data_IF_287452770618
#
_entry.id   IF_287452770618
#
_cell.length_a   1.000
_cell.length_b   1.000
_cell.length_c   1.000
_cell.angle_alpha   90.00
_cell.angle_beta   90.00
_cell.angle_gamma   90.00
#
_symmetry.space_group_name_H-M   'P 1'
#
loop_
_entity.id
_entity.type
_entity.pdbx_description
1 polymer ?
#
# COMPACT_ATOMS: atom_id res chain seq x y z
N UNK A 1 -69.38 24.63 3.92
CA UNK A 1 -70.00 23.38 4.52
C UNK A 1 -68.13 22.47 4.45
N UNK A 2 -67.31 22.76 5.33
CA UNK A 2 -66.01 22.18 5.66
C UNK A 2 -66.24 20.69 5.05
N UNK A 3 -65.14 20.52 3.89
CA UNK A 3 -64.85 19.00 3.77
C UNK A 3 -63.35 18.79 4.18
N UNK A 4 -63.37 17.67 5.19
CA UNK A 4 -62.48 17.24 6.03
C UNK A 4 -61.85 16.36 5.22
N UNK A 5 -60.53 16.10 4.94
CA UNK A 5 -59.36 15.06 4.62
C UNK A 5 -59.44 14.21 5.28
N UNK A 6 -59.24 12.96 4.51
CA UNK A 6 -59.39 11.37 5.34
C UNK A 6 -57.82 11.29 5.23
N UNK A 7 -57.10 11.55 6.41
CA UNK A 7 -55.84 11.00 6.10
C UNK A 7 -55.65 9.25 6.35
N UNK A 8 -55.85 8.27 5.24
CA UNK A 8 -54.94 7.03 5.92
C UNK A 8 -53.47 7.22 5.85
N UNK A 9 -53.82 6.54 7.31
CA UNK A 9 -52.63 6.48 7.94
C UNK A 9 -52.09 4.72 7.42
N UNK A 10 -51.20 4.68 6.53
CA UNK A 10 -50.50 3.24 6.69
C UNK A 10 -49.20 3.36 7.53
N UNK A 11 -49.75 2.38 8.37
CA UNK A 11 -48.74 1.65 9.47
C UNK A 11 -48.13 0.35 8.69
N UNK A 12 -46.89 0.71 8.08
CA UNK A 12 -46.08 -0.07 7.82
C UNK A 12 -45.48 -0.47 9.25
N UNK A 13 -46.23 -1.80 9.48
CA UNK A 13 -45.10 -2.72 10.93
C UNK A 13 -43.63 -2.99 10.02
N UNK A 14 -42.78 -2.29 9.81
CA UNK A 14 -41.22 -3.06 9.30
C UNK A 14 -40.75 -3.87 10.76
N UNK A 15 -41.25 -5.25 10.30
CA UNK A 15 -40.02 -6.15 11.11
C UNK A 15 -39.05 -5.72 11.13
N UNK A 16 -38.31 -5.54 11.98
CA UNK A 16 -36.49 -5.49 12.22
C UNK A 16 -36.21 -7.15 12.32
N UNK A 17 -35.82 -7.24 11.23
CA UNK A 17 -34.74 -8.29 10.76
C UNK A 17 -33.43 -7.52 11.78
N UNK A 18 -33.00 -8.10 12.88
CA UNK A 18 -31.22 -8.11 13.24
C UNK A 18 -30.54 -9.00 12.33
N UNK A 19 -30.13 -7.94 11.77
CA UNK A 19 -28.57 -8.54 11.22
C UNK A 19 -27.91 -8.77 12.23
N UNK A 20 -27.52 -9.47 13.23
CA UNK A 20 -26.00 -10.05 13.15
C UNK A 20 -25.65 -10.96 12.34
N UNK A 21 -24.55 -10.50 11.59
CA UNK A 21 -23.41 -11.42 11.22
C UNK A 21 -22.68 -10.66 11.44
N UNK A 22 -21.71 -11.04 12.76
CA UNK A 22 -20.22 -11.09 12.48
C UNK A 22 -19.44 -11.99 11.47
N UNK A 23 -18.33 -11.12 10.70
CA UNK A 23 -17.36 -11.37 9.98
C UNK A 23 -16.94 -10.46 8.69
N UNK A 24 -16.69 -9.06 9.62
CA UNK A 24 -15.77 -7.94 8.99
C UNK A 24 -14.54 -8.81 8.88
N UNK A 25 -13.91 -9.40 7.47
CA UNK A 25 -12.79 -10.16 7.26
C UNK A 25 -12.58 -8.21 6.31
N UNK A 26 -12.10 -7.13 6.99
CA UNK A 26 -11.74 -6.02 6.32
C UNK A 26 -10.77 -6.51 5.47
N UNK A 27 -10.65 -5.59 4.10
CA UNK A 27 -9.66 -6.35 3.53
C UNK A 27 -8.33 -5.64 3.53
N UNK A 28 -7.21 -6.23 3.79
CA UNK A 28 -6.04 -6.32 4.11
C UNK A 28 -5.36 -5.30 3.22
N UNK A 29 -5.42 -3.68 3.02
CA UNK A 29 -4.98 -3.70 1.98
C UNK A 29 -4.10 -2.24 2.93
N UNK A 30 -3.57 -2.75 4.19
CA UNK A 30 -3.09 -1.63 5.24
C UNK A 30 -2.01 -1.82 5.23
N UNK A 31 -0.82 -2.79 5.17
CA UNK A 31 0.49 -3.05 6.09
C UNK A 31 1.39 -3.15 4.97
N UNK A 32 1.44 -2.64 3.58
CA UNK A 32 2.30 -2.49 2.76
C UNK A 32 2.98 -0.95 3.00
N UNK A 33 4.23 -0.60 2.77
CA UNK A 33 4.91 0.83 2.81
C UNK A 33 6.30 0.61 1.99
N UNK A 34 6.01 1.34 0.82
CA UNK A 34 7.29 1.35 -0.42
C UNK A 34 7.23 0.25 -1.12
N UNK A 35 6.11 -1.13 -0.91
CA UNK A 35 6.31 -2.37 -2.03
C UNK A 35 6.83 -3.37 -0.87
N UNK A 36 7.62 -2.88 0.27
CA UNK A 36 7.31 -3.88 2.16
C UNK A 36 6.03 -4.22 2.12
N UNK A 37 5.72 -5.19 2.86
CA UNK A 37 4.74 -5.61 3.03
C UNK A 37 4.97 -6.18 4.79
N UNK A 38 4.48 -5.90 5.30
CA UNK A 38 4.68 -6.65 7.25
C UNK A 38 4.12 -7.97 7.08
N UNK A 39 4.53 -9.01 7.61
CA UNK A 39 4.57 -10.37 7.72
C UNK A 39 4.62 -10.68 6.32
N UNK A 40 5.20 -10.59 5.51
CA UNK A 40 5.03 -11.25 3.96
C UNK A 40 6.74 -11.21 3.80
N UNK A 41 7.47 -9.83 4.05
CA UNK A 41 8.90 -9.23 3.35
C UNK A 41 9.65 -9.85 4.30
N UNK A 42 10.98 -10.63 4.09
CA UNK A 42 11.90 -11.27 4.91
C UNK A 42 12.75 -10.62 5.24
N UNK A 43 13.87 -10.51 6.14
CA UNK A 43 15.32 -9.55 5.88
C UNK A 43 15.84 -9.61 4.66
N UNK A 44 15.88 -11.18 4.45
CA UNK A 44 16.71 -11.69 3.30
C UNK A 44 16.31 -11.31 2.19
N UNK A 45 14.86 -10.97 2.04
CA UNK A 45 14.53 -9.97 0.59
C UNK A 45 14.93 -8.46 0.61
N UNK A 46 15.17 -7.86 1.91
CA UNK A 46 15.66 -6.29 1.79
C UNK A 46 16.94 -6.59 1.31
N UNK A 47 17.55 -7.22 2.06
CA UNK A 47 19.47 -7.87 2.03
C UNK A 47 19.31 -7.82 0.35
N UNK A 48 18.74 -8.75 -0.48
CA UNK A 48 18.93 -8.65 -1.84
C UNK A 48 18.78 -7.22 -2.25
N UNK A 49 17.51 -6.72 -2.04
CA UNK A 49 17.19 -5.65 -2.83
C UNK A 49 18.62 -4.40 -2.85
N UNK A 50 18.93 -4.38 -0.92
CA UNK A 50 19.50 -2.91 -0.49
C UNK A 50 20.69 -3.69 -0.22
N UNK A 51 21.91 -3.68 -1.28
CA UNK A 51 23.26 -4.47 -0.22
C UNK A 51 24.26 -3.59 0.73
N UNK A 52 23.32 -2.45 0.93
CA UNK A 52 24.12 -1.81 2.08
C UNK A 52 22.94 -1.55 3.43
N UNK A 53 22.61 -2.74 3.46
CA UNK A 53 21.72 -2.88 4.68
C UNK A 53 22.36 -2.72 6.34
N UNK A 54 21.88 -2.07 6.87
CA UNK A 54 22.89 -2.08 8.40
C UNK A 54 22.06 -2.65 9.55
N UNK A 55 22.05 -3.07 10.21
CA UNK A 55 22.12 -3.69 11.87
C UNK A 55 21.98 -2.32 12.43
N UNK A 56 21.30 -1.53 13.41
CA UNK A 56 20.92 -0.33 13.88
C UNK A 56 20.26 -0.72 15.35
N UNK A 57 21.19 -0.55 16.55
CA UNK A 57 20.36 -0.09 17.67
C UNK A 57 19.13 1.15 18.05
N UNK A 58 17.86 0.43 18.44
CA UNK A 58 16.62 1.55 18.27
C UNK A 58 16.19 1.47 19.12
N UNK A 59 15.65 2.37 19.89
CA UNK A 59 14.91 2.64 20.70
C UNK A 59 13.48 2.84 20.45
N UNK A 60 12.17 1.71 21.25
CA UNK A 60 11.00 1.90 20.87
C UNK A 60 10.01 3.47 21.25
N UNK A 61 9.44 3.77 20.67
CA UNK A 61 8.55 4.94 20.94
C UNK A 61 7.92 4.82 21.98
N UNK A 62 6.81 3.72 22.27
CA UNK A 62 5.75 3.78 23.15
C UNK A 62 6.30 2.62 24.55
N UNK A 63 7.29 2.08 24.08
CA UNK A 63 8.67 0.93 25.14
C UNK A 63 9.70 1.56 25.30
N UNK A 64 10.23 2.61 25.85
CA UNK A 64 11.88 2.93 24.93
C UNK A 64 12.36 2.20 27.10
N UNK A 65 13.33 2.06 27.16
CA UNK A 65 14.48 1.38 27.91
C UNK A 65 13.78 1.56 29.32
N UNK A 66 13.37 2.37 29.43
CA UNK A 66 12.94 2.69 31.17
C UNK A 66 11.56 2.00 31.44
N UNK A 67 10.86 1.65 30.21
CA UNK A 67 9.58 0.92 30.01
C UNK A 67 9.76 -0.48 30.63
N UNK A 68 9.08 -1.28 31.68
CA UNK A 68 9.13 -2.41 31.76
C UNK A 68 7.69 -3.48 30.79
N UNK A 69 8.20 -4.01 30.02
CA UNK A 69 7.58 -4.87 29.06
C UNK A 69 8.26 -4.87 27.39
N UNK A 70 7.71 -5.87 26.58
CA UNK A 70 8.41 -5.82 25.33
C UNK A 70 6.94 -5.89 24.38
N UNK A 71 7.01 -5.64 23.07
CA UNK A 71 5.80 -6.12 22.11
C UNK A 71 6.73 -7.39 21.38
N UNK A 72 5.79 -8.37 21.61
CA UNK A 72 6.31 -9.83 21.35
C UNK A 72 5.49 -9.68 19.47
N UNK A 73 5.35 -9.11 18.97
CA UNK A 73 5.35 -9.14 17.66
C UNK A 73 6.84 -9.23 16.64
N UNK A 74 7.64 -8.38 17.13
CA UNK A 74 8.95 -8.05 16.75
C UNK A 74 10.08 -7.96 17.60
N UNK A 75 11.28 -7.95 16.66
CA UNK A 75 12.82 -8.31 17.60
C UNK A 75 13.18 -6.52 18.48
N UNK A 76 12.83 -6.48 19.67
CA UNK A 76 12.51 -5.06 20.40
C UNK A 76 14.20 -4.71 20.41
N UNK A 77 14.82 -3.14 20.40
CA UNK A 77 16.00 -2.86 20.34
C UNK A 77 17.04 -2.74 19.65
N UNK A 78 16.71 -3.59 18.09
CA UNK A 78 17.04 -3.81 17.05
C UNK A 78 16.14 -3.59 15.69
N UNK A 79 16.75 -2.52 14.83
CA UNK A 79 16.05 -2.76 13.49
C UNK A 79 17.26 -2.74 12.62
N UNK A 80 16.88 -2.20 11.11
CA UNK A 80 17.65 -2.67 9.50
C UNK A 80 16.86 -1.79 9.15
N UNK A 81 18.52 -0.92 8.52
CA UNK A 81 18.37 0.44 7.94
C UNK A 81 19.28 0.30 6.54
N UNK A 82 18.45 1.07 5.31
CA UNK A 82 19.40 1.32 4.31
C UNK A 82 19.59 2.96 3.71
N UNK A 83 20.47 3.31 3.68
CA UNK A 83 20.67 4.78 2.45
C UNK A 83 19.77 4.90 1.28
N UNK A 84 19.17 3.86 0.54
CA UNK A 84 18.61 3.56 0.00
C UNK A 84 16.76 3.83 0.05
N UNK A 85 16.88 3.47 1.32
CA UNK A 85 15.32 3.85 1.76
C UNK A 85 15.04 4.71 2.97
N UNK A 86 15.53 5.57 2.63
CA UNK A 86 15.60 6.95 3.93
C UNK A 86 14.48 7.00 4.75
N UNK A 87 15.03 7.00 6.00
CA UNK A 87 13.93 6.87 7.02
C UNK A 87 12.75 5.96 7.42
N UNK A 88 13.16 4.77 6.65
CA UNK A 88 12.92 3.44 6.97
C UNK A 88 13.52 3.03 7.65
N UNK A 89 13.04 2.01 8.69
CA UNK A 89 13.70 0.67 9.84
C UNK A 89 12.51 -0.44 9.82
N UNK A 90 13.58 -1.47 9.69
CA UNK A 90 12.80 -2.51 9.65
C UNK A 90 12.96 -3.49 10.70
N UNK A 91 11.98 -4.22 11.57
CA UNK A 91 11.84 -4.94 12.56
C UNK A 91 11.52 -6.30 12.35
N UNK A 92 12.57 -7.07 12.52
CA UNK A 92 12.42 -8.81 12.51
C UNK A 92 11.23 -9.15 13.25
N UNK A 93 10.35 -9.88 12.86
CA UNK A 93 9.26 -10.65 13.52
C UNK A 93 9.93 -11.54 15.01
N UNK A 94 9.70 -12.01 16.01
CA UNK A 94 10.11 -12.79 17.01
C UNK A 94 9.88 -13.92 16.72
N UNK A 95 9.55 -14.43 15.62
CA UNK A 95 9.07 -16.10 15.60
C UNK A 95 9.51 -16.69 14.23
N UNK A 96 9.73 -15.41 12.74
CA UNK A 96 9.60 -15.65 11.88
C UNK A 96 11.33 -14.53 11.44
N UNK A 97 11.54 -14.80 9.49
CA UNK A 97 12.22 -13.96 9.41
C UNK A 97 11.92 -12.81 8.40
N UNK A 98 10.17 -13.02 9.59
CA UNK A 98 9.65 -11.82 8.14
C UNK A 98 9.51 -10.58 9.06
N UNK A 99 9.41 -9.22 8.30
CA UNK A 99 9.36 -7.86 8.71
C UNK A 99 7.91 -8.16 9.63
N UNK A 100 7.98 -8.39 11.04
CA UNK A 100 7.07 -7.66 12.13
C UNK A 100 6.42 -6.38 12.24
N UNK A 101 7.27 -5.29 11.92
CA UNK A 101 6.84 -4.08 12.20
C UNK A 101 8.36 -3.02 11.09
N UNK A 102 7.75 -1.94 10.60
CA UNK A 102 8.48 -0.94 10.15
C UNK A 102 8.17 0.30 11.05
N UNK A 103 9.26 1.40 11.17
CA UNK A 103 9.09 2.12 11.52
C UNK A 103 9.21 3.06 10.27
N UNK A 104 8.95 4.24 10.60
CA UNK A 104 9.22 5.24 9.78
C UNK A 104 9.67 6.21 10.58
N UNK A 105 10.67 7.47 10.01
CA UNK A 105 11.92 8.30 10.68
C UNK A 105 10.98 9.86 10.21
N UNK A 106 11.65 10.62 10.35
CA UNK A 106 11.94 11.84 10.26
C UNK A 106 11.95 12.41 8.67
N UNK A 107 13.12 11.20 8.78
CA UNK A 107 13.74 10.99 6.84
C UNK A 107 13.08 10.75 5.92
N UNK A 108 11.23 10.23 6.21
CA UNK A 108 10.58 9.64 5.50
C UNK A 108 9.81 10.19 4.35
N UNK A 109 9.87 10.03 3.00
CA UNK A 109 8.98 10.68 2.34
C UNK A 109 8.17 9.22 1.56
N UNK A 110 6.57 9.54 1.77
CA UNK A 110 6.32 8.05 0.58
C UNK A 110 4.57 8.50 1.20
N UNK A 111 4.12 7.26 0.72
CA UNK A 111 2.26 6.86 0.67
C UNK A 111 2.65 5.62 1.85
N UNK A 112 1.33 6.42 2.44
CA UNK A 112 1.17 5.55 3.70
C UNK A 112 0.37 4.23 3.20
N UNK A 113 -0.01 3.16 3.99
CA UNK A 113 -1.18 2.16 3.14
C UNK A 113 -2.62 2.17 3.21
N UNK A 114 -3.00 3.56 4.06
CA UNK A 114 -4.29 4.36 3.07
C UNK A 114 -3.97 5.10 2.15
N UNK A 115 -3.06 5.33 1.43
CA UNK A 115 -2.65 5.58 -0.32
C UNK A 115 -2.53 7.16 0.51
N UNK A 116 -2.02 7.91 1.83
CA UNK A 116 -1.84 9.40 1.64
C UNK A 116 -0.85 9.91 1.28
N UNK A 117 0.06 10.18 0.60
CA UNK A 117 1.11 10.94 0.72
C UNK A 117 1.84 11.60 1.87
N UNK A 118 2.89 11.49 2.42
CA UNK A 118 3.08 12.56 3.83
C UNK A 118 4.19 12.60 3.63
N UNK A 119 5.34 13.88 4.13
CA UNK A 119 6.31 13.91 4.36
C UNK A 119 6.73 14.46 5.72
N UNK A 120 7.84 13.48 6.53
CA UNK A 120 7.70 13.52 7.73
C UNK A 120 8.12 14.98 8.29
N UNK A 121 9.08 15.26 7.62
CA UNK A 121 10.11 16.48 8.15
C UNK A 121 8.69 17.94 7.91
N UNK A 122 7.58 17.40 7.88
CA UNK A 122 6.40 18.85 7.80
C UNK A 122 5.07 17.95 8.83
N UNK A 123 5.27 17.22 8.25
CA UNK A 123 3.86 16.28 9.37
C UNK A 123 3.53 17.01 10.62
N UNK A 124 2.38 17.23 10.68
CA UNK A 124 1.56 18.01 12.06
C UNK A 124 0.49 16.79 12.56
N UNK A 125 0.38 16.97 13.77
CA UNK A 125 -0.37 16.08 14.22
C UNK A 125 -2.28 16.31 13.32
N UNK A 126 -2.33 18.30 13.31
CA UNK A 126 -3.37 18.25 12.92
C UNK A 126 -3.35 17.35 11.64
N UNK A 127 -2.34 16.85 10.81
CA UNK A 127 -2.38 16.36 9.30
C UNK A 127 -3.03 14.76 9.40
N UNK A 128 -2.19 14.57 10.99
CA UNK A 128 -2.74 12.97 11.14
C UNK A 128 -4.19 13.08 11.27
N UNK A 129 -4.84 13.52 12.19
CA UNK A 129 -6.01 13.87 12.38
C UNK A 129 -7.26 14.02 11.02
N UNK A 130 -6.40 14.84 9.80
CA UNK A 130 -7.46 15.36 8.63
C UNK A 130 -6.89 13.56 7.93
N UNK A 131 -5.88 12.67 7.94
CA UNK A 131 -5.95 11.50 7.40
C UNK A 131 -6.80 10.50 8.42
N UNK A 132 -6.32 10.30 9.35
CA UNK A 132 -7.43 9.70 10.56
C UNK A 132 -8.14 10.31 11.04
N UNK A 133 -9.42 10.73 11.00
CA UNK A 133 -10.35 11.47 11.27
C UNK A 133 -10.41 10.86 13.09
N UNK A 134 -10.54 9.05 13.16
CA UNK A 134 -11.08 8.19 14.22
C UNK A 134 -9.95 8.58 15.66
N UNK A 135 -8.88 9.22 15.26
CA UNK A 135 -7.71 9.37 15.93
C UNK A 135 -8.00 10.53 16.92
N UNK A 136 -9.03 11.51 16.35
CA UNK A 136 -8.89 12.87 17.04
C UNK A 136 -9.09 13.01 18.54
N UNK A 137 -10.16 11.87 19.56
CA UNK A 137 -10.57 12.02 20.67
C UNK A 137 -9.44 11.01 21.22
N UNK A 138 -8.37 9.90 20.74
CA UNK A 138 -7.64 8.68 21.44
C UNK A 138 -6.58 9.48 21.65
N UNK A 139 -6.43 10.34 22.70
CA UNK A 139 -4.42 10.60 23.44
C UNK A 139 -4.26 9.44 24.22
N UNK A 140 -3.22 8.89 23.58
CA UNK A 140 -3.31 7.64 24.36
C UNK A 140 -1.63 7.71 25.01
N UNK A 141 -0.99 7.45 26.21
CA UNK A 141 0.23 7.21 26.37
C UNK A 141 0.66 6.46 27.54
N UNK A 142 2.01 5.47 27.54
CA UNK A 142 2.02 4.54 28.49
C UNK A 142 2.76 5.99 29.59
N UNK A 143 2.75 5.85 30.48
CA UNK A 143 3.54 6.48 31.83
C UNK A 143 4.96 6.52 31.79
N UNK A 144 5.65 5.64 31.14
CA UNK A 144 7.35 5.23 31.45
C UNK A 144 7.46 5.83 29.21
N UNK A 145 6.61 6.22 28.69
CA UNK A 145 6.60 6.67 27.22
C UNK A 145 6.66 8.07 27.06
N UNK A 146 7.50 8.79 26.79
CA UNK A 146 8.20 10.31 26.40
C UNK A 146 6.49 10.86 24.77
N UNK A 147 6.30 9.85 24.73
CA UNK A 147 5.19 10.51 23.49
C UNK A 147 3.79 9.87 24.01
N UNK A 148 3.09 11.22 22.98
CA UNK A 148 1.42 10.61 22.55
C UNK A 148 1.16 9.94 21.90
N UNK A 149 0.35 8.44 21.80
CA UNK A 149 0.39 7.59 20.61
C UNK A 149 -1.08 8.20 20.45
N UNK A 150 -1.22 7.82 18.56
CA UNK A 150 -1.99 7.98 18.15
C UNK A 150 -2.88 6.43 17.44
N UNK A 151 -2.70 5.88 17.28
CA UNK A 151 -2.86 4.39 16.74
C UNK A 151 -4.36 3.83 16.55
N UNK A 152 -4.41 2.97 15.56
CA UNK A 152 -5.15 1.65 15.42
C UNK A 152 -4.32 0.13 15.62
N UNK A 153 -4.80 -0.72 15.49
CA UNK A 153 -4.26 -1.97 15.26
C UNK A 153 -2.98 -2.12 14.68
N UNK A 154 -2.66 -1.69 13.30
CA UNK A 154 -2.18 -1.62 12.41
C UNK A 154 -0.71 -0.50 12.54
N UNK A 155 -1.60 0.81 13.14
CA UNK A 155 -0.42 2.04 12.83
C UNK A 155 -0.52 2.52 13.79
N UNK A 156 0.35 3.36 14.29
CA UNK A 156 0.45 4.56 15.33
C UNK A 156 1.59 5.49 15.01
N UNK A 157 1.08 6.89 15.36
CA UNK A 157 1.58 7.90 15.29
C UNK A 157 1.91 8.44 16.33
N UNK A 158 3.00 9.18 16.68
CA UNK A 158 4.08 9.69 17.87
C UNK A 158 4.34 11.17 17.79
N UNK A 159 4.23 11.98 19.02
CA UNK A 159 3.82 13.34 18.84
C UNK A 159 4.63 13.11 20.47
N UNK A 160 5.52 13.39 20.57
CA UNK A 160 6.58 14.06 21.67
C UNK A 160 5.99 14.84 22.88
N UNK A 161 6.01 14.44 23.89
CA UNK A 161 5.56 15.09 25.27
C UNK A 161 6.26 16.33 25.63
N UNK A 162 5.68 17.42 25.76
CA UNK A 162 6.15 18.79 26.56
C UNK A 162 6.18 18.38 27.70
N UNK A 163 7.09 17.67 28.60
CA UNK A 163 7.26 17.56 29.91
C UNK A 163 7.47 18.94 30.81
N UNK A 164 7.88 19.81 30.02
CA UNK A 164 8.18 21.54 30.65
C UNK A 164 6.79 22.23 31.00
N UNK A 165 5.62 21.81 30.03
CA UNK A 165 3.94 21.79 30.28
C UNK A 165 3.12 21.27 31.68
N UNK A 166 2.90 22.08 32.95
CA UNK A 166 2.78 21.51 33.74
C UNK A 166 1.27 22.33 34.27
N UNK A 167 0.21 21.85 34.66
CA UNK A 167 0.02 20.03 34.81
C UNK A 167 -0.10 19.26 33.37
N UNK A 168 -0.01 18.59 33.48
CA UNK A 168 0.35 17.07 32.28
C UNK A 168 -1.27 17.40 31.64
N UNK A 169 -2.18 17.03 32.27
CA UNK A 169 -3.79 17.13 32.74
C UNK A 169 -4.26 18.28 32.96
N UNK A 170 -5.57 18.63 32.28
CA UNK A 170 -6.40 18.52 31.24
C UNK A 170 -5.22 18.20 30.16
N UNK A 171 -4.93 17.81 28.59
CA UNK A 171 -4.46 17.82 27.76
C UNK A 171 -4.70 19.03 27.47
N UNK A 172 -3.45 19.78 27.25
CA UNK A 172 -3.23 21.14 26.38
C UNK A 172 -3.66 20.85 24.76
N UNK A 173 -4.52 20.55 23.57
CA UNK A 173 -4.75 19.88 23.11
C UNK A 173 -3.94 20.53 21.64
N UNK A 174 -4.51 21.84 21.82
CA UNK A 174 -4.28 23.14 20.95
C UNK A 174 -2.82 23.52 20.23
N UNK A 175 -2.34 23.15 21.53
CA UNK A 175 -0.66 23.09 21.96
C UNK A 175 -0.21 22.18 21.07
N UNK A 176 -0.51 20.63 21.23
CA UNK A 176 0.02 19.28 20.37
C UNK A 176 -0.43 19.58 18.90
N UNK A 177 -1.51 20.24 18.18
CA UNK A 177 -1.72 19.83 17.15
C UNK A 177 -1.37 20.78 16.10
N UNK A 178 -0.28 21.44 16.28
CA UNK A 178 0.97 22.04 15.42
C UNK A 178 2.21 21.42 15.65
N UNK A 179 2.31 20.11 16.32
CA UNK A 179 3.51 19.79 16.45
C UNK A 179 3.59 18.53 15.71
N UNK A 180 5.27 18.46 15.57
CA UNK A 180 5.69 17.45 14.36
C UNK A 180 4.88 15.95 15.49
N UNK A 181 5.34 15.02 13.84
CA UNK A 181 5.17 13.93 14.46
C UNK A 181 6.49 13.36 14.42
N UNK A 182 7.01 12.88 15.12
CA UNK A 182 8.42 12.39 15.72
C UNK A 182 8.25 10.81 15.05
N UNK A 183 7.55 9.71 14.95
CA UNK A 183 7.79 8.77 14.21
C UNK A 183 6.62 7.98 13.94
N UNK A 184 6.05 6.95 13.16
CA UNK A 184 5.68 6.52 13.09
C UNK A 184 5.63 4.41 12.78
N UNK A 185 4.79 3.76 13.88
CA UNK A 185 5.22 2.57 13.67
C UNK A 185 4.16 1.80 12.88
N UNK A 186 4.30 0.89 11.84
CA UNK A 186 3.16 -0.05 11.38
C UNK A 186 3.37 -1.37 12.46
N UNK A 187 2.68 -1.73 12.81
CA UNK A 187 2.64 -3.53 13.35
C UNK A 187 1.71 -4.45 12.73
N UNK A 188 2.24 -5.70 12.57
CA UNK A 188 0.86 -6.14 12.71
C UNK A 188 1.47 -7.67 13.38
N UNK A 189 0.56 -8.13 14.11
CA UNK A 189 0.57 -9.77 14.80
C UNK A 189 1.10 -10.75 13.19
N UNK A 190 2.27 -11.25 13.24
CA UNK A 190 1.78 -12.33 12.02
C UNK A 190 1.69 -13.64 12.20
N UNK A 191 1.29 -14.01 13.97
CA UNK A 191 1.10 -14.87 14.66
C UNK A 191 0.01 -15.85 14.08
N UNK A 192 -1.55 -14.64 14.05
CA UNK A 192 -2.30 -15.01 13.25
C UNK A 192 -2.63 -15.43 11.90
N UNK A 193 -1.96 -15.13 11.40
CA UNK A 193 -1.35 -15.42 10.15
C UNK A 193 -1.10 -17.15 9.83
N UNK A 194 -0.16 -16.92 10.60
CA UNK A 194 0.95 -18.45 10.76
C UNK A 194 0.39 -19.40 11.12
N UNK A 195 -0.86 -19.16 12.34
CA UNK A 195 -1.40 -20.18 13.23
C UNK A 195 -2.60 -20.27 13.46
N UNK A 196 -3.47 -20.03 12.42
CA UNK A 196 -4.84 -20.24 12.64
C UNK A 196 -5.07 -21.65 11.80
N UNK A 197 -6.27 -22.68 12.66
CA UNK A 197 -6.10 -23.77 12.44
C UNK A 197 -6.98 -23.42 10.43
N UNK A 198 -7.14 -22.68 9.75
CA UNK A 198 -7.47 -22.63 8.78
C UNK A 198 -6.21 -22.94 7.31
N UNK A 199 -5.72 -24.01 7.05
CA UNK A 199 -4.98 -24.66 6.52
C UNK A 199 -5.13 -23.43 5.15
N UNK A 200 -4.67 -22.34 5.62
CA UNK A 200 -4.37 -21.26 4.35
C UNK A 200 -3.05 -21.15 3.82
N UNK A 201 -1.83 -21.53 4.38
CA UNK A 201 -0.59 -21.55 4.78
C UNK A 201 0.33 -22.86 4.59
N UNK A 202 -0.21 -23.71 4.10
CA UNK A 202 0.42 -25.60 3.82
C UNK A 202 0.87 -24.81 2.13
N UNK A 203 1.94 -24.56 2.20
CA UNK A 203 2.80 -25.22 1.06
C UNK A 203 2.47 -26.58 0.37
N UNK A 204 1.92 -26.64 -0.41
CA UNK A 204 2.17 -28.45 -0.79
C UNK A 204 2.93 -28.28 -1.57
N UNK A 205 3.85 -29.75 -1.76
CA UNK A 205 5.18 -30.11 -2.48
C UNK A 205 4.64 -29.94 -3.80
N UNK A 206 3.74 -29.78 -4.34
CA UNK A 206 2.60 -29.79 -5.59
C UNK A 206 2.32 -28.57 -6.16
N UNK A 207 2.47 -27.21 -5.72
CA UNK A 207 1.66 -26.65 -5.82
C UNK A 207 3.15 -25.08 -6.36
N UNK A 208 2.66 -24.78 -7.41
CA UNK A 208 3.27 -23.38 -8.47
C UNK A 208 3.36 -22.52 -7.12
N UNK A 209 4.48 -21.89 -7.30
CA UNK A 209 4.86 -20.44 -6.46
C UNK A 209 4.08 -18.88 -7.22
N UNK A 210 3.59 -18.53 -5.88
CA UNK A 210 2.94 -17.35 -6.22
C UNK A 210 3.75 -15.75 -5.94
N UNK A 211 4.04 -14.99 -6.81
CA UNK A 211 3.89 -13.85 -6.55
C UNK A 211 3.09 -12.78 -7.23
N UNK A 212 3.00 -11.55 -5.58
CA UNK A 212 2.14 -10.84 -5.99
C UNK A 212 3.01 -9.55 -6.39
N UNK A 213 2.68 -8.59 -7.40
CA UNK A 213 3.76 -7.32 -7.32
C UNK A 213 4.82 -7.12 -6.94
N UNK A 214 5.56 -8.75 -7.35
CA UNK A 214 6.90 -9.14 -7.11
C UNK A 214 7.02 -9.74 -6.29
N UNK A 215 6.46 -9.42 -5.50
CA UNK A 215 6.44 -10.21 -3.45
C UNK A 215 6.03 -12.00 -3.63
N UNK A 216 6.78 -12.52 -2.89
CA UNK A 216 6.45 -14.09 -2.47
C UNK A 216 5.25 -13.90 -1.96
N UNK A 217 4.58 -15.10 -2.12
CA UNK A 217 2.95 -14.81 -1.54
C UNK A 217 2.60 -16.05 -1.54
N UNK A 218 1.88 -17.01 -0.90
CA UNK A 218 1.10 -17.80 -0.63
C UNK A 218 -0.17 -18.04 -1.26
N UNK A 219 -1.43 -19.23 -1.77
CA UNK A 219 -2.51 -19.28 -2.14
C UNK A 219 -3.28 -18.56 -1.77
N UNK A 220 -3.50 -18.00 -0.20
CA UNK A 220 -4.32 -18.01 0.60
C UNK A 220 -4.67 -16.28 0.58
N UNK A 221 -3.58 -15.58 0.44
CA UNK A 221 -3.43 -14.15 -0.07
C UNK A 221 -4.44 -13.99 -1.28
N UNK A 222 -4.30 -14.48 -2.22
CA UNK A 222 -4.79 -14.27 -3.11
C UNK A 222 -6.52 -14.22 -2.80
N UNK A 223 -7.08 -15.18 -1.77
CA UNK A 223 -8.19 -14.93 -1.76
C UNK A 223 -8.79 -13.49 -1.25
N UNK A 224 -7.82 -12.38 -0.89
CA UNK A 224 -8.21 -11.31 -0.70
C UNK A 224 -8.23 -10.45 -1.93
N UNK A 225 -8.09 -10.57 -3.08
CA UNK A 225 -8.26 -9.84 -3.77
C UNK A 225 -9.39 -10.12 -4.95
N UNK A 226 -9.86 -9.16 -5.01
CA UNK A 226 -11.56 -9.34 -6.38
C UNK A 226 -10.22 -9.13 -7.87
N UNK A 227 -10.97 -10.23 -8.90
CA UNK A 227 -10.25 -10.42 -9.99
C UNK A 227 -10.31 -9.19 -10.81
N UNK A 228 -11.45 -7.82 -10.49
CA UNK A 228 -11.33 -7.03 -11.02
C UNK A 228 -10.11 -5.58 -10.64
N UNK A 229 -9.48 -6.13 -9.78
CA UNK A 229 -7.68 -5.37 -9.21
C UNK A 229 -6.62 -6.23 -9.67
N UNK A 230 -6.99 -6.99 -10.20
CA UNK A 230 -5.81 -7.71 -11.06
C UNK A 230 -5.40 -7.30 -12.37
N UNK A 231 -4.46 -6.98 -12.71
CA UNK A 231 -4.03 -6.20 -14.35
C UNK A 231 -3.19 -7.26 -15.01
N UNK A 232 -2.56 -8.06 -15.01
CA UNK A 232 -1.94 -8.94 -15.79
C UNK A 232 -1.63 -10.53 -14.30
N UNK A 233 -1.58 -11.88 -14.93
CA UNK A 233 -1.36 -13.27 -14.54
C UNK A 233 -0.05 -13.47 -15.54
N UNK A 234 0.92 -13.80 -15.55
CA UNK A 234 2.14 -14.89 -16.24
C UNK A 234 2.46 -15.69 -15.73
N UNK A 235 1.97 -17.03 -16.01
CA UNK A 235 2.99 -18.50 -15.26
C UNK A 235 3.92 -18.90 -16.31
N UNK A 236 4.96 -19.05 -15.60
CA UNK A 236 6.06 -19.91 -15.92
C UNK A 236 6.07 -21.59 -15.86
N UNK A 237 6.10 -21.95 -16.25
CA UNK A 237 6.05 -23.82 -16.31
C UNK A 237 7.54 -24.74 -16.32
N UNK A 238 7.76 -25.86 -16.19
CA UNK A 238 9.28 -26.88 -16.44
C UNK A 238 10.06 -25.71 -16.36
N UNK A 239 10.95 -26.03 -17.74
CA UNK A 239 12.68 -25.19 -17.01
C UNK A 239 12.47 -24.08 -17.45
N UNK A 240 11.51 -23.39 -17.20
CA UNK A 240 11.47 -21.77 -17.33
C UNK A 240 11.63 -21.43 -16.28
N UNK A 241 10.45 -22.08 -15.23
CA UNK A 241 9.89 -21.70 -13.58
C UNK A 241 10.76 -22.20 -13.07
N UNK A 242 11.81 -23.08 -13.31
CA UNK A 242 13.28 -23.74 -12.80
C UNK A 242 14.81 -22.32 -12.86
N UNK A 243 14.19 -21.86 -13.89
CA UNK A 243 15.45 -20.94 -14.66
C UNK A 243 15.07 -19.83 -13.69
N UNK A 244 13.88 -19.44 -13.34
CA UNK A 244 13.66 -17.97 -12.36
C UNK A 244 14.06 -18.63 -11.04
N UNK A 245 13.97 -19.86 -10.18
CA UNK A 245 13.82 -19.76 -8.63
C UNK A 245 14.21 -21.18 -8.32
N UNK A 246 15.25 -21.67 -9.14
CA UNK A 246 15.96 -23.06 -9.04
C UNK A 246 14.70 -24.51 -8.80
N UNK A 247 15.83 -25.03 -8.00
CA UNK A 247 14.90 -26.34 -8.03
C UNK A 247 13.23 -26.09 -7.27
N UNK A 248 12.93 -25.09 -6.45
CA UNK A 248 12.12 -25.18 -5.53
C UNK A 248 10.54 -24.19 -6.69
N UNK A 249 11.52 -24.31 -8.16
CA UNK A 249 10.54 -23.78 -9.47
C UNK A 249 10.03 -24.83 -10.14
N UNK A 250 10.21 -25.98 -9.62
CA UNK A 250 9.81 -27.35 -10.62
C UNK A 250 8.18 -27.50 -10.29
N UNK A 251 7.41 -26.82 -9.42
CA UNK A 251 5.71 -27.13 -9.95
C UNK A 251 5.36 -25.70 -10.33
N UNK A 252 6.15 -24.63 -10.99
CA UNK A 252 6.04 -23.55 -11.67
C UNK A 252 5.92 -22.39 -10.79
N UNK A 253 5.97 -21.41 -11.49
CA UNK A 253 5.82 -19.73 -10.87
C UNK A 253 4.75 -19.09 -11.33
N UNK A 254 4.08 -18.57 -10.64
CA UNK A 254 3.17 -17.40 -11.16
C UNK A 254 3.31 -15.79 -10.74
N UNK A 255 3.10 -15.17 -11.50
CA UNK A 255 3.86 -13.90 -11.47
C UNK A 255 1.93 -13.04 -11.54
N UNK A 256 1.47 -12.36 -10.56
CA UNK A 256 0.30 -11.53 -10.52
C UNK A 256 0.56 -10.10 -10.19
N UNK A 257 0.07 -9.09 -10.91
CA UNK A 257 0.26 -7.71 -10.94
C UNK A 257 -1.18 -7.42 -10.52
N UNK A 258 -1.11 -6.18 -9.58
CA UNK A 258 -2.57 -5.57 -9.30
C UNK A 258 -1.94 -4.61 -10.43
N UNK A 259 -3.74 -3.90 -10.50
CA UNK A 259 -3.88 -2.46 -11.35
C UNK A 259 -3.00 -1.27 -10.54
N UNK A 260 -2.98 -1.04 -9.19
CA UNK A 260 -2.14 0.08 -8.91
C UNK A 260 -0.82 -0.01 -8.99
N UNK A 261 -0.15 -1.13 -8.68
CA UNK A 261 1.31 -1.64 -8.77
C UNK A 261 1.69 -1.26 -10.56
N UNK A 262 1.05 -1.65 -11.75
CA UNK A 262 1.10 -1.56 -13.15
C UNK A 262 0.79 0.19 -13.49
N UNK A 263 -0.34 0.53 -12.68
CA UNK A 263 -0.73 1.95 -12.71
C UNK A 263 1.07 2.67 -12.56
N UNK A 264 1.92 2.58 -11.17
CA UNK A 264 2.88 2.98 -10.80
C UNK A 264 4.38 2.69 -11.79
N UNK A 265 4.06 1.31 -11.99
CA UNK A 265 5.29 1.41 -13.08
C UNK A 265 4.73 1.78 -14.29
N UNK A 266 4.30 1.64 -14.93
CA UNK A 266 3.97 2.74 -16.38
C UNK A 266 3.70 4.04 -16.45
N UNK A 267 3.60 4.33 -14.98
CA UNK A 267 3.45 5.90 -14.91
C UNK A 267 5.26 6.32 -15.18
N UNK A 268 6.01 5.52 -14.29
CA UNK A 268 7.54 5.93 -13.79
C UNK A 268 7.99 5.39 -14.89
N UNK A 269 7.83 4.50 -16.50
CA UNK A 269 8.21 4.68 -17.42
C UNK A 269 8.13 5.18 -18.54
N UNK A 270 6.60 6.10 -18.79
CA UNK A 270 6.67 7.26 -19.80
C UNK A 270 6.61 8.17 -19.18
N UNK A 271 6.72 8.94 -18.08
CA UNK A 271 7.44 9.95 -17.28
C UNK A 271 8.74 10.34 -18.01
N UNK A 272 9.50 8.99 -17.77
CA UNK A 272 10.66 9.27 -17.92
C UNK A 272 11.30 9.26 -19.51
N UNK A 273 10.17 8.78 -20.19
CA UNK A 273 10.29 8.97 -22.05
C UNK A 273 9.46 10.50 -22.61
N UNK A 274 8.91 11.08 -21.22
CA UNK A 274 8.50 12.07 -22.34
C UNK A 274 8.19 13.28 -21.61
N UNK A 275 8.76 13.96 -21.08
CA UNK A 275 8.13 15.53 -20.35
C UNK A 275 6.55 15.93 -20.70
N UNK A 276 6.39 15.78 -21.84
CA UNK A 276 5.20 16.42 -21.91
C UNK A 276 3.99 15.32 -21.65
N UNK A 277 3.84 14.05 -21.21
CA UNK A 277 3.48 13.37 -20.90
C UNK A 277 3.08 13.44 -19.67
N UNK A 278 4.18 14.12 -18.67
CA UNK A 278 4.66 14.56 -17.30
C UNK A 278 3.40 15.55 -16.87
N UNK A 279 3.70 16.44 -18.08
CA UNK A 279 2.51 17.80 -18.09
C UNK A 279 0.81 17.21 -18.35
N UNK A 280 0.79 15.88 -19.26
CA UNK A 280 -0.61 16.03 -19.23
C UNK A 280 -1.29 14.77 -18.05
N UNK A 281 0.06 14.16 -17.35
CA UNK A 281 -0.42 12.74 -16.43
C UNK A 281 0.58 13.14 -15.18
N UNK A 282 0.34 14.41 -14.13
CA UNK A 282 1.47 14.75 -13.20
C UNK A 282 1.77 13.58 -12.32
N UNK A 283 0.54 12.16 -12.22
CA UNK A 283 0.80 11.40 -11.14
C UNK A 283 0.01 10.12 -11.82
N UNK A 284 0.31 9.17 -11.24
CA UNK A 284 -0.34 7.91 -11.39
C UNK A 284 -1.66 7.87 -11.56
N UNK A 285 -2.26 8.45 -10.57
CA UNK A 285 -3.06 8.31 -10.07
C UNK A 285 -4.57 9.97 -10.70
N UNK A 286 -3.72 10.43 -11.47
CA UNK A 286 -4.22 12.05 -12.47
C UNK A 286 -4.15 11.51 -14.06
N UNK A 287 -4.99 10.33 -14.01
CA UNK A 287 -4.87 9.63 -15.57
C UNK A 287 -6.55 10.07 -16.20
N UNK A 288 -7.52 10.19 -15.49
CA UNK A 288 -8.71 10.34 -15.94
C UNK A 288 -9.30 11.24 -17.31
N UNK A 289 -8.69 12.09 -17.05
CA UNK A 289 -8.82 13.44 -18.22
C UNK A 289 -7.83 12.56 -19.40
N UNK A 290 -7.18 11.59 -19.50
CA UNK A 290 -6.40 10.84 -20.84
C UNK A 290 -7.06 9.68 -21.44
N UNK A 291 -6.34 9.77 -22.56
CA UNK A 291 -6.77 7.74 -22.69
C UNK A 291 -5.56 7.65 -23.51
N UNK A 292 -5.23 6.25 -23.87
CA UNK A 292 -4.18 5.58 -23.99
C UNK A 292 -4.43 4.92 -25.31
N UNK A 293 -3.34 4.99 -26.88
CA UNK A 293 -3.55 4.63 -27.72
C UNK A 293 -2.38 3.80 -28.06
N UNK A 294 -2.19 2.18 -27.80
CA UNK A 294 -1.22 1.51 -28.52
C UNK A 294 -0.90 1.14 -29.52
N UNK A 295 -0.46 1.67 -30.12
CA UNK A 295 0.10 0.80 -31.80
C UNK A 295 -1.22 0.91 -32.46
N UNK A 296 -2.00 2.46 -32.45
CA UNK A 296 -3.00 2.76 -32.95
C UNK A 296 -4.43 1.72 -32.69
N UNK A 297 -4.42 0.87 -31.36
CA UNK A 297 -5.60 1.08 -30.75
C UNK A 297 -5.78 1.69 -29.60
N UNK A 298 -6.88 1.96 -29.07
CA UNK A 298 -7.50 3.04 -28.02
C UNK A 298 -7.75 2.16 -27.11
N UNK A 299 -7.09 1.74 -26.04
CA UNK A 299 -7.51 1.74 -24.70
C UNK A 299 -8.05 1.72 -24.05
N UNK A 300 -9.71 1.38 -23.68
CA UNK A 300 -11.19 2.44 -22.96
C UNK A 300 -11.41 1.85 -21.65
N UNK A 301 -10.82 0.53 -21.45
CA UNK A 301 -10.76 -0.50 -20.01
C UNK A 301 -9.72 -1.30 -19.57
N UNK A 302 -9.45 -1.55 -18.04
CA UNK A 302 -8.38 -2.56 -18.10
C UNK A 302 -7.27 -2.60 -19.11
N UNK A 303 -6.77 -1.47 -18.88
CA UNK A 303 -5.06 -1.42 -20.28
C UNK A 303 -3.96 -1.48 -19.27
N UNK A 304 -3.76 -1.64 -17.97
CA UNK A 304 -3.23 -1.93 -16.65
C UNK A 304 -2.04 -2.49 -17.82
N UNK A 305 -2.79 -3.79 -17.46
CA UNK A 305 -1.92 -5.02 -18.45
C UNK A 305 -1.05 -4.31 -19.41
N UNK A 306 -1.94 -4.30 -20.60
CA UNK A 306 -1.00 -3.53 -21.55
C UNK A 306 0.02 -2.90 -21.54
N UNK A 307 0.13 -1.86 -20.54
CA UNK A 307 0.97 -0.64 -20.26
C UNK A 307 1.91 -1.26 -19.21
N UNK A 308 1.74 -2.39 -18.56
CA UNK A 308 2.73 -2.63 -17.62
C UNK A 308 4.14 -3.29 -18.09
N UNK A 309 3.14 -3.97 -19.61
CA UNK A 309 4.30 -4.70 -20.54
C UNK A 309 5.21 -3.89 -20.88
N UNK A 310 5.32 -2.68 -20.90
CA UNK A 310 6.13 -1.40 -21.46
C UNK A 310 7.73 -1.93 -20.77
N UNK A 311 8.77 -1.74 -21.72
CA UNK A 311 10.12 -1.57 -21.14
C UNK A 311 10.82 -1.35 -22.79
N UNK A 312 12.04 -1.18 -22.23
CA UNK A 312 12.95 -0.58 -23.36
C UNK A 312 13.17 -1.51 -24.60
N UNK A 313 13.03 -2.74 -24.24
CA UNK A 313 12.90 -3.16 -25.73
C UNK A 313 11.72 -3.45 -26.54
N UNK A 314 10.80 -2.62 -26.38
CA UNK A 314 9.26 -3.10 -26.93
C UNK A 314 8.94 -1.58 -26.96
N UNK A 315 9.24 -0.49 -26.09
CA UNK A 315 9.17 0.50 -26.77
C UNK A 315 9.83 1.55 -27.80
N UNK A 316 9.20 2.18 -28.39
CA UNK A 316 9.59 3.04 -29.76
C UNK A 316 9.30 4.44 -29.16
N UNK A 317 8.14 5.03 -29.49
CA UNK A 317 7.92 6.54 -29.14
C UNK A 317 6.82 6.45 -28.31
N UNK A 318 6.56 8.14 -27.64
CA UNK A 318 5.63 8.06 -27.20
C UNK A 318 5.12 9.74 -28.08
N UNK A 319 3.62 9.82 -27.90
CA UNK A 319 3.66 11.33 -28.46
C UNK A 319 2.07 11.69 -27.48
N UNK A 320 2.20 12.86 -26.93
CA UNK A 320 1.12 13.35 -26.49
C UNK A 320 0.38 14.20 -27.73
N UNK A 321 -0.71 14.11 -27.71
CA UNK A 321 -2.05 14.94 -28.78
C UNK A 321 -2.90 15.51 -27.84
N UNK A 322 -3.34 16.84 -28.48
CA UNK A 322 -4.45 17.69 -27.66
C UNK A 322 -5.45 16.61 -28.30
N UNK A 323 -6.88 17.58 -27.29
CA UNK A 323 -8.24 17.13 -27.50
C UNK A 323 -9.07 17.53 -28.62
N UNK A 324 -8.32 18.52 -29.85
CA UNK A 324 -8.87 19.17 -31.01
C UNK A 324 -8.38 17.85 -31.88
N UNK A 325 -7.08 17.15 -31.86
CA UNK A 325 -6.60 16.12 -32.55
C UNK A 325 -6.95 14.65 -32.52
N UNK A 326 -7.56 14.51 -31.12
CA UNK A 326 -8.26 13.38 -30.85
C UNK A 326 -9.84 13.53 -31.01
N UNK A 327 -10.50 14.48 -31.28
CA UNK A 327 -11.82 14.21 -31.76
C UNK A 327 -11.88 13.95 -33.60
N UNK A 328 -10.67 14.76 -34.21
CA UNK A 328 -10.47 14.49 -35.46
C UNK A 328 -10.28 12.81 -35.71
N UNK A 329 -9.26 12.78 -35.36
CA UNK A 329 -8.32 11.42 -35.85
C UNK A 329 -8.67 9.96 -34.94
N UNK A 330 -9.45 10.20 -33.52
CA UNK A 330 -9.62 9.09 -32.63
C UNK A 330 -11.13 9.46 -32.48
N UNK A 331 -12.38 10.04 -32.76
CA UNK A 331 -13.42 10.76 -33.03
C UNK A 331 -14.02 10.73 -31.13
N UNK A 332 -12.99 10.66 -29.93
CA UNK A 332 -12.85 10.91 -28.95
C UNK A 332 -13.36 12.04 -28.34
N UNK A 333 -14.25 12.45 -27.61
CA UNK A 333 -14.79 13.97 -27.29
C UNK A 333 -14.38 14.34 -25.61
N UNK A 334 -14.55 12.99 -24.78
CA UNK A 334 -14.35 12.94 -22.96
C UNK A 334 -13.19 13.10 -22.98
N UNK A 335 -11.75 13.14 -23.31
CA UNK A 335 -10.74 13.33 -23.08
C UNK A 335 -9.77 14.60 -23.45
N UNK A 336 -8.83 15.24 -22.60
CA UNK A 336 -8.30 15.96 -22.70
C UNK A 336 -7.30 15.54 -23.72
N UNK A 337 -6.35 14.69 -23.38
CA UNK A 337 -5.40 13.98 -23.75
C UNK A 337 -4.99 13.03 -24.57
N UNK A 338 -4.53 12.29 -25.45
CA UNK A 338 -3.94 11.31 -25.72
C UNK A 338 -3.09 11.25 -25.87
N UNK A 339 -2.57 9.90 -25.25
CA UNK A 339 -1.47 9.47 -25.18
C UNK A 339 -0.80 8.51 -26.22
N UNK A 340 -0.39 8.95 -26.91
CA UNK A 340 0.18 7.24 -28.44
C UNK A 340 1.46 6.82 -27.79
N UNK A 341 1.40 5.37 -27.56
CA UNK A 341 2.50 5.10 -27.56
C UNK A 341 2.72 3.90 -28.84
N UNK A 342 4.05 3.86 -29.41
CA UNK A 342 4.27 3.09 -30.59
C UNK A 342 5.04 2.18 -29.69
N UNK A 343 5.13 0.89 -29.90
CA UNK A 343 6.00 -0.32 -29.74
C UNK A 343 6.63 -0.72 -31.16
N UNK A 344 8.00 -1.58 -30.65
CA UNK A 344 8.83 -2.16 -32.41
C UNK A 344 7.66 -3.82 -32.02
N UNK A 345 7.00 -3.61 -33.39
CA UNK A 345 6.54 -5.30 -33.44
C UNK A 345 7.47 -5.83 -33.16
N UNK A 346 7.37 -7.00 -32.49
CA UNK A 346 8.01 -8.30 -32.80
C UNK A 346 7.92 -8.63 -34.49
N UNK A 347 8.81 -8.74 -34.81
CA UNK A 347 8.40 -9.40 -36.21
C UNK A 347 7.98 -10.67 -35.92
N UNK A 348 6.71 -11.31 -36.27
CA UNK A 348 5.71 -12.66 -36.30
C UNK A 348 6.93 -13.87 -36.10
N UNK A 349 6.93 -14.98 -35.25
CA UNK A 349 6.85 -15.96 -35.23
C UNK A 349 5.41 -16.52 -35.62
#
# INVERSE_FOLDING_TARGET
>A
MRYIPVIAILILATTTIGLSQTNDSAPMTGTSILGFSLCRTTLTDIRNLAKDFKVISLEEMDLPKNCYGQDSRFTNGEGYSSEQYPGVIFQKGNQSDYVGKIRLTRDFEGKLPNGSIINMKTLKLRDVFAIYPAFKDKWNSRGCSDYWKFSNDTISFYVKIDKTIQPQFPINEKYYYDKPVEGIDLVLSCYGLYNEPTNVFTEHDNEPIFFLDSIRVNRGVLTSYEPTEIASITVFKDTTAIRILGPEGKNGVIYIYTKDYAKGRYWDYLKSKSKDYLKAVPSADKDQGVVYILDNKVLEKDFEGDLFNLTDSNFRDIKVIDKKTLKKDFKINDKNWGILIRTVSGNGK
#
